data_IF_582808050250
#
_entry.id   IF_582808050250
#
_cell.length_a   1.000
_cell.length_b   1.000
_cell.length_c   1.000
_cell.angle_alpha   90.00
_cell.angle_beta   90.00
_cell.angle_gamma   90.00
#
_symmetry.space_group_name_H-M   'P 1'
#
loop_
_entity.id
_entity.type
_entity.pdbx_description
1 polymer ?
#
# COMPACT_ATOMS: atom_id res chain seq x y z
N UNK A 1 -12.03 10.81 -19.53
CA UNK A 1 -12.34 12.18 -18.49
C UNK A 1 -11.36 12.09 -17.89
N UNK A 2 -10.55 12.93 -17.83
CA UNK A 2 -9.56 13.24 -17.17
C UNK A 2 -9.76 14.44 -15.88
N UNK A 3 -9.88 13.81 -14.67
CA UNK A 3 -10.85 14.53 -13.56
C UNK A 3 -10.18 15.75 -13.35
N UNK A 4 -10.17 16.58 -13.16
CA UNK A 4 -9.42 18.21 -12.81
C UNK A 4 -8.24 17.66 -11.43
N UNK A 5 -7.19 18.23 -11.81
CA UNK A 5 -6.43 17.85 -10.66
C UNK A 5 -6.42 18.89 -9.32
N UNK A 6 -7.78 18.94 -8.68
CA UNK A 6 -7.73 19.42 -7.30
C UNK A 6 -7.79 17.97 -6.80
N UNK A 7 -6.63 17.72 -6.18
CA UNK A 7 -5.55 16.87 -5.67
C UNK A 7 -6.80 15.84 -4.68
N UNK A 8 -6.26 14.46 -5.07
CA UNK A 8 -6.87 13.16 -4.61
C UNK A 8 -6.48 13.30 -3.00
N UNK A 9 -8.08 13.15 -2.27
CA UNK A 9 -7.89 13.21 -0.24
C UNK A 9 -6.92 12.30 0.03
N UNK A 10 -6.71 12.17 1.01
CA UNK A 10 -5.38 10.97 1.71
C UNK A 10 -6.71 9.60 1.56
N UNK A 11 -8.03 9.95 2.26
CA UNK A 11 -8.78 8.69 2.33
C UNK A 11 -8.87 8.01 0.85
N UNK A 12 -9.24 8.84 -0.09
CA UNK A 12 -9.08 8.14 -1.84
C UNK A 12 -8.43 7.54 -2.09
N UNK A 13 -7.05 7.97 -1.85
CA UNK A 13 -5.46 7.60 -2.00
C UNK A 13 -5.19 5.89 -1.40
N UNK A 14 -5.76 6.03 -0.10
CA UNK A 14 -5.72 4.50 0.76
C UNK A 14 -6.37 3.52 0.25
N UNK A 15 -8.06 4.32 -0.01
CA UNK A 15 -9.56 3.72 -0.07
C UNK A 15 -8.32 2.76 -1.42
N UNK A 16 -7.79 3.34 -2.47
CA UNK A 16 -7.01 2.88 -3.98
C UNK A 16 -6.27 1.95 -3.68
N UNK A 17 -4.97 2.22 -2.51
CA UNK A 17 -4.15 1.27 -2.19
C UNK A 17 -4.74 -0.07 -1.60
N UNK A 18 -5.64 0.09 -1.27
CA UNK A 18 -6.54 -1.13 -0.48
C UNK A 18 -6.52 -2.27 -1.55
N UNK A 19 -7.81 -1.17 -2.11
CA UNK A 19 -8.36 -2.04 -3.66
C UNK A 19 -7.66 -2.71 -4.49
N UNK A 20 -6.28 -1.99 -4.71
CA UNK A 20 -5.43 -2.35 -5.17
C UNK A 20 -4.90 -3.71 -5.00
N UNK A 21 -4.58 -3.99 -3.35
CA UNK A 21 -4.17 -5.21 -2.93
C UNK A 21 -5.12 -6.23 -2.98
N UNK A 22 -6.01 -6.07 -2.74
CA UNK A 22 -7.24 -6.70 -2.28
C UNK A 22 -7.77 -7.64 -4.08
N UNK A 23 -7.29 -6.36 -5.29
CA UNK A 23 -7.72 -7.06 -6.77
C UNK A 23 -6.45 -7.45 -7.17
N UNK A 24 -5.49 -7.90 -6.44
CA UNK A 24 -3.77 -7.66 -7.48
C UNK A 24 -3.53 -7.31 -8.27
N UNK A 25 -4.38 -5.83 -8.40
CA UNK A 25 -4.54 -5.08 -9.44
C UNK A 25 -3.74 -3.56 -9.19
N UNK A 26 -1.94 -3.47 -8.64
CA UNK A 26 -1.65 -2.50 -9.17
C UNK A 26 -1.97 -1.51 -9.84
N UNK A 27 -2.45 -1.31 -11.13
CA UNK A 27 -2.62 -0.36 -12.09
C UNK A 27 -3.53 0.77 -11.37
N UNK A 28 -4.73 -0.03 -10.57
CA UNK A 28 -5.77 1.11 -9.57
C UNK A 28 -4.92 2.19 -9.02
N UNK A 29 -3.71 1.75 -8.73
CA UNK A 29 -3.10 2.87 -7.56
C UNK A 29 -2.02 3.65 -8.48
N UNK A 30 -1.36 3.19 -9.72
CA UNK A 30 -0.60 3.93 -10.07
C UNK A 30 -0.80 5.47 -10.22
N UNK A 31 -2.41 6.02 -10.38
CA UNK A 31 -2.36 7.48 -10.55
C UNK A 31 -2.42 8.15 -9.08
N UNK A 32 -2.56 7.85 -7.93
CA UNK A 32 -2.60 8.03 -6.78
C UNK A 32 -1.37 8.16 -6.42
N UNK A 33 -0.65 7.06 -6.65
CA UNK A 33 1.05 7.00 -6.01
C UNK A 33 1.38 8.67 -6.59
N UNK A 34 1.06 9.24 -7.61
CA UNK A 34 2.23 10.53 -8.75
C UNK A 34 1.29 11.32 -7.90
N UNK A 35 -0.10 11.62 -7.12
CA UNK A 35 -0.28 12.48 -6.52
C UNK A 35 0.72 13.21 -5.23
N UNK A 36 1.03 14.27 -5.12
CA UNK A 36 2.14 15.75 -4.02
C UNK A 36 1.77 14.93 -2.76
N UNK A 37 0.22 14.22 -2.65
CA UNK A 37 0.31 13.88 -0.84
C UNK A 37 1.06 12.70 -0.76
N UNK A 38 1.68 12.07 -1.50
CA UNK A 38 2.09 10.45 -1.33
C UNK A 38 4.10 10.97 -1.46
N UNK A 39 4.37 10.33 -0.43
CA UNK A 39 5.98 10.13 -0.22
C UNK A 39 6.05 8.56 -0.45
N UNK A 40 7.20 8.15 -0.91
CA UNK A 40 7.58 6.80 -1.19
C UNK A 40 9.04 6.73 -0.65
N UNK A 41 8.65 5.84 -0.29
CA UNK A 41 10.48 5.45 0.51
C UNK A 41 11.08 4.67 -0.26
N UNK A 42 11.07 5.15 -1.42
CA UNK A 42 12.10 4.52 -2.66
C UNK A 42 13.06 5.68 -3.41
N UNK A 43 14.03 5.35 -4.42
CA UNK A 43 14.55 6.79 -5.31
C UNK A 43 13.72 7.82 -5.92
N UNK A 44 12.29 7.06 -6.10
CA UNK A 44 11.37 7.86 -6.95
C UNK A 44 10.38 6.85 -6.49
N UNK A 45 9.29 7.20 -7.03
CA UNK A 45 7.75 6.64 -7.36
C UNK A 45 7.39 5.86 -7.86
N UNK A 46 7.88 5.58 -9.60
CA UNK A 46 8.34 4.52 -10.12
C UNK A 46 9.06 3.22 -9.76
N UNK A 47 9.88 3.49 -8.97
CA UNK A 47 10.89 2.54 -8.22
C UNK A 47 10.37 2.24 -7.12
N UNK A 48 9.40 2.72 -6.42
CA UNK A 48 8.01 2.28 -5.72
C UNK A 48 7.08 1.49 -6.31
N UNK A 49 7.02 1.53 -7.10
CA UNK A 49 5.31 0.99 -7.83
C UNK A 49 6.15 0.06 -8.70
N UNK A 50 7.18 -0.19 -9.29
CA UNK A 50 7.76 -1.30 -9.93
C UNK A 50 7.92 -2.29 -8.52
N UNK A 51 8.41 -2.20 -7.43
CA UNK A 51 8.61 -2.84 -6.44
C UNK A 51 7.24 -3.61 -5.76
N UNK A 52 5.73 -2.38 -5.67
CA UNK A 52 4.95 -2.76 -5.64
C UNK A 52 4.03 -3.64 -6.07
N UNK A 53 4.30 -3.68 -7.14
CA UNK A 53 3.96 -4.16 -8.43
C UNK A 53 4.49 -5.83 -8.44
N UNK A 54 5.75 -5.77 -8.17
CA UNK A 54 6.22 -7.15 -8.21
C UNK A 54 5.94 -8.16 -6.36
N UNK A 55 6.29 -7.35 -5.65
CA UNK A 55 5.48 -7.64 -4.08
C UNK A 55 4.02 -8.24 -4.43
N UNK A 56 3.32 -7.42 -4.79
CA UNK A 56 1.38 -7.92 -5.42
C UNK A 56 1.51 -8.83 -5.90
N UNK A 57 2.23 -9.20 -6.99
CA UNK A 57 2.38 -10.61 -7.84
C UNK A 57 2.51 -11.43 -6.76
N UNK A 58 3.96 -11.82 -6.42
CA UNK A 58 4.51 -12.47 -5.43
C UNK A 58 3.44 -12.96 -4.33
N UNK A 59 2.55 -12.11 -3.99
CA UNK A 59 1.57 -12.15 -2.78
C UNK A 59 0.56 -12.85 -3.52
N UNK A 60 0.15 -12.59 -4.78
CA UNK A 60 -1.21 -13.21 -5.47
C UNK A 60 -0.74 -15.03 -5.98
N UNK A 61 0.44 -15.10 -6.18
CA UNK A 61 1.11 -16.08 -6.44
C UNK A 61 1.25 -17.33 -5.24
N UNK A 62 1.69 -16.87 -4.37
CA UNK A 62 1.81 -17.42 -3.22
C UNK A 62 0.84 -17.78 -2.00
N UNK A 63 -0.67 -17.02 -2.58
CA UNK A 63 -2.07 -17.05 -1.34
C UNK A 63 -2.68 -17.87 -1.46
N UNK A 64 -3.85 -18.28 -0.37
CA UNK A 64 -4.99 -19.09 -0.35
C UNK A 64 -5.86 -18.17 -0.13
N UNK A 65 -6.90 -17.75 -1.55
CA UNK A 65 -8.30 -17.49 -0.96
C UNK A 65 -9.01 -17.96 0.22
N UNK A 66 -10.14 -17.00 1.00
CA UNK A 66 -9.82 -15.51 0.83
C UNK A 66 -9.22 -14.59 1.18
N UNK A 67 -8.71 -13.36 0.84
CA UNK A 67 -7.51 -12.45 0.88
C UNK A 67 -8.41 -11.48 1.86
N UNK A 68 -7.96 -11.63 3.08
CA UNK A 68 -8.31 -9.82 3.98
C UNK A 68 -7.52 -8.93 4.04
N UNK A 69 -7.72 -7.41 4.42
CA UNK A 69 -6.79 -6.74 5.12
C UNK A 69 -7.11 -6.10 6.11
N UNK A 70 -5.90 -5.94 6.92
CA UNK A 70 -5.74 -5.59 8.37
C UNK A 70 -5.10 -4.22 8.56
N UNK A 71 -5.50 -3.03 9.33
CA UNK A 71 -4.76 -1.89 9.39
C UNK A 71 -4.16 -2.32 11.28
N UNK A 72 -2.99 -2.55 11.52
CA UNK A 72 -2.74 -2.84 12.39
C UNK A 72 -1.48 -1.83 12.98
N UNK A 73 -1.13 -1.63 14.22
CA UNK A 73 0.03 -1.16 15.05
C UNK A 73 0.80 -2.40 15.70
N UNK A 74 1.96 -2.65 15.16
CA UNK A 74 2.37 -3.14 15.46
C UNK A 74 3.86 -3.20 16.49
N UNK A 75 3.80 -3.77 17.76
CA UNK A 75 4.84 -3.57 18.77
C UNK A 75 6.32 -3.17 18.34
N UNK A 76 6.69 -3.51 17.74
CA UNK A 76 8.29 -3.58 17.32
C UNK A 76 8.32 -2.21 16.55
N UNK A 77 7.71 -1.67 16.04
CA UNK A 77 7.74 -0.42 15.17
C UNK A 77 8.18 0.79 16.16
N UNK A 78 9.24 1.31 15.76
CA UNK A 78 9.86 2.57 16.91
C UNK A 78 8.42 3.88 16.28
N UNK A 79 8.50 3.79 15.52
CA UNK A 79 7.65 4.79 15.12
C UNK A 79 5.99 5.03 15.42
N UNK A 80 5.86 5.64 16.75
CA UNK A 80 4.36 5.38 17.20
C UNK A 80 3.38 5.61 15.87
N UNK A 81 3.61 6.86 15.32
CA UNK A 81 3.00 7.26 13.88
C UNK A 81 2.27 6.38 12.58
N UNK A 82 3.19 5.03 12.93
CA UNK A 82 3.34 3.95 11.89
C UNK A 82 2.39 2.97 11.87
N UNK A 83 1.54 3.10 11.05
CA UNK A 83 0.38 1.82 10.59
C UNK A 83 1.24 0.79 9.59
N UNK A 84 0.40 -0.45 9.91
CA UNK A 84 0.95 -1.40 9.12
C UNK A 84 -0.12 -1.98 7.86
N UNK A 85 -0.12 -1.77 6.67
CA UNK A 85 -1.59 -1.92 5.85
C UNK A 85 -0.79 -3.72 5.53
N UNK A 86 -2.27 -4.42 6.00
CA UNK A 86 -1.24 -6.11 5.83
C UNK A 86 -2.36 -6.25 5.19
N UNK A 87 -1.68 -7.50 4.17
CA UNK A 87 -2.54 -8.41 3.20
C UNK A 87 -2.47 -10.01 3.82
N UNK A 88 -3.57 -10.51 4.71
CA UNK A 88 -3.81 -11.93 4.67
C UNK A 88 -4.31 -12.82 3.96
N UNK A 89 -3.94 -14.22 3.55
CA UNK A 89 -4.59 -14.81 2.98
C UNK A 89 -5.61 -15.93 4.23
N UNK A 90 -6.05 -16.58 3.73
CA UNK A 90 -6.97 -17.38 4.51
C UNK A 90 -6.62 -18.74 5.26
N UNK A 91 -4.73 -19.21 5.66
CA UNK A 91 -3.94 -20.29 5.69
C UNK A 91 -2.62 -19.45 6.43
N UNK A 92 -1.90 -18.65 6.01
CA UNK A 92 -0.81 -18.39 6.95
C UNK A 92 -1.63 -17.33 7.67
N UNK A 93 0.00 -17.87 8.73
CA UNK A 93 -0.27 -16.74 9.90
C UNK A 93 0.53 -15.37 9.31
N UNK A 94 1.34 -15.13 9.06
CA UNK A 94 1.77 -14.17 8.22
C UNK A 94 1.15 -13.18 7.50
N UNK A 95 1.49 -11.74 7.02
CA UNK A 95 1.47 -11.34 5.64
C UNK A 95 1.63 -11.80 4.83
N UNK A 96 1.35 -11.53 3.58
CA UNK A 96 1.91 -11.81 2.64
C UNK A 96 2.34 -10.61 1.57
N UNK A 97 1.14 -9.31 1.87
CA UNK A 97 2.41 -8.38 1.32
C UNK A 97 2.07 -7.36 2.61
N UNK A 98 2.89 -6.65 3.20
CA UNK A 98 2.80 -5.55 4.54
C UNK A 98 3.57 -4.21 4.22
N UNK A 99 2.50 -2.90 4.12
CA UNK A 99 3.00 -2.23 3.55
C UNK A 99 2.60 -1.14 4.57
N UNK A 100 4.07 0.08 4.90
CA UNK A 100 4.34 0.92 6.07
C UNK A 100 3.68 2.04 5.59
N UNK A 101 2.66 2.59 6.52
CA UNK A 101 2.33 3.93 6.09
C UNK A 101 2.11 4.76 7.72
N UNK A 102 2.33 6.11 7.40
CA UNK A 102 2.03 7.12 7.70
C UNK A 102 1.45 8.17 7.72
N UNK A 103 0.49 8.50 8.30
CA UNK A 103 0.17 9.63 7.78
C UNK A 103 -0.32 10.80 8.49
N UNK A 104 0.42 12.19 8.13
CA UNK A 104 0.58 13.65 8.61
C UNK A 104 -0.90 14.61 8.13
N UNK A 105 -0.90 15.56 8.43
CA UNK A 105 -1.25 16.80 8.00
C UNK A 105 -2.06 16.66 6.37
N UNK A 106 -1.07 16.73 5.37
CA UNK A 106 -1.01 16.84 3.57
C UNK A 106 -0.25 15.59 3.14
N UNK A 107 0.35 14.72 4.08
CA UNK A 107 1.16 13.55 3.49
C UNK A 107 0.55 12.33 3.88
N UNK A 108 0.95 11.24 3.07
CA UNK A 108 0.71 9.74 3.53
C UNK A 108 2.41 9.37 2.71
N UNK A 109 2.94 9.24 3.66
CA UNK A 109 4.20 8.54 3.68
C UNK A 109 3.73 6.66 3.30
N UNK A 110 4.45 5.93 2.49
CA UNK A 110 4.61 4.87 2.10
C UNK A 110 5.72 4.06 1.66
N UNK A 111 5.80 2.93 2.86
CA UNK A 111 6.89 1.56 2.20
C UNK A 111 6.74 0.64 2.44
N UNK A 112 7.07 -0.87 1.50
CA UNK A 112 7.39 -1.45 1.39
C UNK A 112 8.08 -2.41 2.06
N UNK A 113 8.17 -3.58 2.61
CA UNK A 113 9.43 -4.31 3.44
C UNK A 113 9.64 -5.72 2.34
N UNK A 114 10.34 -5.54 2.11
CA UNK A 114 10.61 -6.83 1.23
C UNK A 114 10.41 -7.87 2.59
N UNK A 115 10.16 -9.14 2.00
CA UNK A 115 9.90 -10.86 2.92
C UNK A 115 11.51 -11.32 3.40
#
# INVERSE_FOLDING_TARGET
MYLPMDGYTKEIILNKLIESCLSFDAKLFKPYLQSEKVIADAINKEAFYCFYKQMLLSAKENSVEPMTFKIEKVSWEDDEDMLYYNLYDSKNKYSRLSIRVKESADKIYLDIMPF
#
